data_IF_018153169987
#
_entry.id   IF_018153169987
#
_cell.length_a   1.000
_cell.length_b   1.000
_cell.length_c   1.000
_cell.angle_alpha   90.00
_cell.angle_beta   90.00
_cell.angle_gamma   90.00
#
_symmetry.space_group_name_H-M   'P 1'
#
loop_
_entity.id
_entity.type
_entity.pdbx_description
1 polymer ?
#
# COMPACT_ATOMS: atom_id res chain seq x y z
N UNK A 1 -6.62 13.81 -43.85
CA UNK A 1 -7.34 14.40 -42.23
C UNK A 1 -8.87 14.05 -41.96
N UNK A 2 -8.98 13.05 -40.84
CA UNK A 2 -10.28 13.12 -40.88
C UNK A 2 -11.17 13.82 -40.27
N UNK A 3 -12.19 14.48 -40.69
CA UNK A 3 -13.32 15.58 -40.13
C UNK A 3 -14.09 14.67 -39.12
N UNK A 4 -14.16 15.26 -37.90
CA UNK A 4 -15.05 14.72 -36.93
C UNK A 4 -16.16 15.75 -36.73
N UNK A 5 -17.48 15.07 -36.78
CA UNK A 5 -18.83 16.69 -36.19
C UNK A 5 -18.95 17.23 -35.08
N UNK A 6 -19.20 17.98 -34.53
CA UNK A 6 -19.49 19.02 -33.69
C UNK A 6 -20.92 19.13 -33.58
N UNK A 7 -21.50 18.11 -32.64
CA UNK A 7 -22.69 18.19 -32.05
C UNK A 7 -23.48 19.11 -30.54
N UNK A 8 -24.84 19.85 -31.44
CA UNK A 8 -25.37 20.70 -30.41
C UNK A 8 -25.70 19.73 -29.25
N UNK A 9 -26.59 20.71 -28.48
CA UNK A 9 -27.20 20.28 -27.13
C UNK A 9 -28.37 19.25 -27.60
N UNK A 10 -28.98 19.57 -28.72
CA UNK A 10 -30.23 19.16 -29.23
C UNK A 10 -29.86 17.55 -30.38
N UNK A 11 -28.93 17.35 -30.34
CA UNK A 11 -28.30 16.38 -30.72
C UNK A 11 -27.65 16.54 -32.65
N UNK A 12 -28.56 17.66 -32.91
CA UNK A 12 -27.84 17.70 -34.19
C UNK A 12 -26.61 17.89 -34.61
N UNK A 13 -26.08 17.96 -36.13
CA UNK A 13 -24.68 17.81 -36.32
C UNK A 13 -24.75 19.77 -36.60
N UNK A 14 -24.06 20.36 -36.02
CA UNK A 14 -23.61 21.81 -36.35
C UNK A 14 -22.55 21.69 -37.51
N UNK A 15 -21.24 21.64 -37.16
CA UNK A 15 -20.14 21.81 -38.11
C UNK A 15 -18.84 20.75 -37.67
N UNK A 16 -18.09 20.79 -38.57
CA UNK A 16 -17.15 19.87 -39.32
C UNK A 16 -15.52 20.38 -38.66
N UNK A 17 -14.86 19.90 -37.75
CA UNK A 17 -13.66 20.04 -37.37
C UNK A 17 -12.45 18.71 -38.08
N UNK A 18 -11.53 19.16 -38.39
CA UNK A 18 -10.30 18.26 -38.28
C UNK A 18 -9.88 17.20 -36.96
N UNK A 19 -9.44 16.51 -37.30
CA UNK A 19 -8.93 14.96 -36.23
C UNK A 19 -7.57 15.95 -35.58
N UNK A 20 -7.50 16.66 -34.34
CA UNK A 20 -6.18 16.47 -34.05
C UNK A 20 -5.11 15.38 -34.45
N UNK A 21 -4.00 15.97 -34.39
CA UNK A 21 -2.82 14.62 -34.81
C UNK A 21 -2.65 14.02 -33.78
N UNK A 22 -3.00 14.22 -32.18
CA UNK A 22 -3.06 13.73 -31.00
C UNK A 22 -3.63 12.00 -31.30
N UNK A 23 -4.52 11.75 -31.88
CA UNK A 23 -5.38 10.98 -32.36
C UNK A 23 -4.88 9.80 -33.22
N UNK A 24 -3.61 10.59 -33.90
CA UNK A 24 -2.75 9.37 -35.02
C UNK A 24 -1.65 8.88 -33.76
N UNK A 25 -1.67 9.00 -32.92
CA UNK A 25 -0.26 8.19 -31.98
C UNK A 25 -0.86 6.91 -31.72
N UNK A 26 0.27 6.14 -32.10
CA UNK A 26 0.38 5.03 -31.92
C UNK A 26 0.43 3.85 -31.09
N UNK A 27 -0.81 3.28 -30.90
CA UNK A 27 -1.41 2.53 -29.70
C UNK A 27 -0.24 1.75 -28.94
N UNK A 28 0.43 2.50 -27.63
CA UNK A 28 1.42 1.61 -26.61
C UNK A 28 1.29 1.47 -25.26
N UNK A 29 0.37 0.00 -24.85
CA UNK A 29 -0.67 -0.01 -23.87
C UNK A 29 0.76 -0.14 -22.48
N UNK A 30 1.74 -0.62 -22.90
CA UNK A 30 3.00 -0.91 -21.98
C UNK A 30 3.54 0.40 -21.20
N UNK A 31 3.51 1.82 -21.76
CA UNK A 31 3.76 3.25 -21.44
C UNK A 31 2.02 3.20 -21.08
N UNK A 32 1.60 3.42 -21.32
CA UNK A 32 -0.27 3.73 -20.36
C UNK A 32 -0.21 2.85 -19.16
N UNK A 33 0.12 1.79 -19.61
CA UNK A 33 0.56 0.74 -17.94
C UNK A 33 1.13 1.20 -17.05
N UNK A 34 2.42 1.55 -17.60
CA UNK A 34 3.33 2.36 -16.50
C UNK A 34 3.04 3.73 -16.24
N UNK A 35 2.48 4.56 -16.70
CA UNK A 35 2.12 6.37 -15.94
C UNK A 35 1.18 6.05 -15.26
N UNK A 36 0.00 5.07 -15.72
CA UNK A 36 -0.60 4.66 -14.86
C UNK A 36 -0.69 4.50 -13.22
N UNK A 37 0.03 3.20 -13.05
CA UNK A 37 0.76 2.50 -12.10
C UNK A 37 1.29 3.99 -11.32
N UNK A 38 2.05 4.90 -12.13
CA UNK A 38 2.65 5.58 -11.34
C UNK A 38 2.09 6.60 -10.72
N UNK A 39 1.12 7.13 -10.92
CA UNK A 39 -0.07 8.27 -11.22
C UNK A 39 -1.03 7.50 -9.87
N UNK A 40 -1.32 5.93 -9.89
CA UNK A 40 -2.31 5.62 -9.03
C UNK A 40 -1.03 5.70 -7.42
N UNK A 41 -0.17 5.25 -7.58
CA UNK A 41 0.60 5.10 -6.95
C UNK A 41 1.02 6.54 -6.01
N UNK A 42 1.43 7.20 -6.57
CA UNK A 42 1.38 8.72 -6.55
C UNK A 42 0.50 9.44 -5.25
N UNK A 43 -1.09 8.74 -5.76
CA UNK A 43 -2.66 9.60 -4.56
C UNK A 43 -2.25 8.68 -3.23
N UNK A 44 -1.74 7.48 -3.39
CA UNK A 44 -1.59 6.85 -1.74
C UNK A 44 -1.63 7.23 -0.59
N UNK A 45 -2.32 7.09 0.56
CA UNK A 45 -2.40 7.69 1.81
C UNK A 45 -1.05 7.09 2.18
N UNK A 46 -0.20 7.25 3.04
CA UNK A 46 0.90 6.81 3.84
C UNK A 46 0.07 5.93 4.82
N UNK A 47 0.33 4.60 5.73
CA UNK A 47 -0.62 3.69 6.48
C UNK A 47 0.92 3.39 6.77
N UNK A 48 0.39 2.89 8.60
CA UNK A 48 1.65 2.23 9.49
C UNK A 48 1.00 1.59 10.82
N UNK A 49 1.77 0.70 11.38
CA UNK A 49 1.56 0.36 12.53
C UNK A 49 1.65 1.67 13.73
N UNK A 50 1.50 1.50 15.12
CA UNK A 50 2.12 2.07 15.83
C UNK A 50 3.84 1.43 16.27
N UNK A 51 4.82 2.66 16.28
CA UNK A 51 5.66 1.75 16.75
C UNK A 51 6.29 1.40 17.52
N UNK A 52 5.66 1.16 18.86
CA UNK A 52 5.14 0.65 20.00
C UNK A 52 4.00 -0.65 20.30
N UNK A 53 3.52 -0.77 19.26
CA UNK A 53 2.91 -2.05 18.89
C UNK A 53 3.01 -3.16 19.06
N UNK A 54 2.64 -4.17 20.54
CA UNK A 54 3.08 -5.66 20.95
C UNK A 54 4.64 -5.31 21.95
N UNK A 55 5.10 -4.35 22.39
CA UNK A 55 6.25 -3.77 23.22
C UNK A 55 6.07 -3.10 24.12
N UNK A 56 4.69 -2.94 24.74
CA UNK A 56 4.70 -1.81 25.93
C UNK A 56 4.98 -2.42 26.67
N UNK A 57 5.01 -3.78 26.89
CA UNK A 57 5.25 -4.99 28.46
C UNK A 57 6.56 -4.82 28.91
N UNK A 58 6.58 -4.91 29.94
CA UNK A 58 7.79 -5.74 30.97
C UNK A 58 7.97 -7.36 30.97
N UNK A 59 8.98 -7.39 29.98
CA UNK A 59 9.25 -9.03 29.86
C UNK A 59 10.99 -9.56 30.48
N UNK A 60 10.81 -10.32 30.19
CA UNK A 60 12.06 -11.46 30.64
C UNK A 60 11.88 -13.30 30.18
N UNK A 61 13.28 -13.26 29.39
CA UNK A 61 13.18 -14.59 29.15
C UNK A 61 13.39 -15.46 30.50
N UNK A 62 12.86 -16.37 30.20
CA UNK A 62 12.69 -17.76 31.30
C UNK A 62 13.82 -18.50 31.74
N UNK A 63 14.38 -17.93 30.72
CA UNK A 63 15.59 -19.00 31.43
C UNK A 63 16.17 -20.48 30.36
N UNK A 64 17.26 -21.11 31.00
CA UNK A 64 17.38 -22.20 31.08
C UNK A 64 17.20 -22.83 32.00
N UNK A 65 16.95 -24.50 31.84
CA UNK A 65 16.68 -25.31 32.67
C UNK A 65 15.30 -25.80 33.55
N UNK A 66 13.85 -24.92 33.16
CA UNK A 66 12.80 -24.55 33.40
C UNK A 66 12.09 -25.75 32.89
N UNK A 67 12.42 -26.71 31.89
CA UNK A 67 11.33 -27.15 31.13
C UNK A 67 10.60 -26.51 29.72
N UNK A 68 10.70 -25.05 29.50
CA UNK A 68 9.98 -24.38 28.65
C UNK A 68 10.93 -23.36 27.66
N UNK A 69 10.32 -23.23 26.69
CA UNK A 69 11.28 -22.21 25.51
C UNK A 69 11.12 -21.17 25.90
N UNK A 70 12.72 -20.38 25.50
CA UNK A 70 13.31 -19.24 25.68
C UNK A 70 12.78 -17.73 25.14
N UNK A 71 11.35 -18.23 24.96
CA UNK A 71 10.69 -16.76 24.53
C UNK A 71 10.61 -15.58 25.39
N UNK A 72 10.74 -14.77 25.48
CA UNK A 72 10.08 -13.28 26.73
C UNK A 72 9.09 -13.62 26.81
N UNK A 73 9.13 -13.52 28.10
CA UNK A 73 7.39 -13.47 29.03
C UNK A 73 7.02 -11.97 29.68
N UNK A 74 6.01 -11.96 30.18
CA UNK A 74 5.21 -11.00 31.02
C UNK A 74 6.58 -11.60 32.45
N UNK A 75 6.72 -10.37 32.58
CA UNK A 75 7.03 -10.66 34.47
C UNK A 75 6.40 -10.73 35.83
N UNK A 76 5.04 -10.21 35.40
CA UNK A 76 4.02 -10.94 36.18
C UNK A 76 3.42 -12.00 35.74
N UNK A 77 4.31 -13.30 34.92
CA UNK A 77 3.45 -14.50 34.59
C UNK A 77 4.18 -15.21 33.79
N UNK A 78 3.50 -15.98 33.04
CA UNK A 78 4.25 -17.22 32.67
C UNK A 78 3.56 -16.76 30.99
N UNK A 79 3.10 -15.90 30.68
CA UNK A 79 2.55 -15.91 29.06
C UNK A 79 3.82 -15.52 27.78
N UNK A 80 3.81 -15.72 27.21
CA UNK A 80 4.55 -15.14 25.99
C UNK A 80 4.04 -13.89 25.74
N UNK A 81 5.16 -13.39 25.38
CA UNK A 81 5.03 -11.76 25.02
C UNK A 81 6.45 -11.18 23.85
N UNK A 82 5.97 -10.07 23.07
CA UNK A 82 7.08 -9.22 22.51
C UNK A 82 7.63 -10.26 21.32
N UNK A 83 7.57 -11.75 21.00
CA UNK A 83 7.95 -12.28 20.21
C UNK A 83 6.90 -12.15 18.64
N UNK A 84 7.20 -12.32 17.52
CA UNK A 84 6.52 -12.14 16.37
C UNK A 84 6.02 -13.52 16.38
N UNK A 85 6.18 -14.86 16.80
CA UNK A 85 5.38 -16.11 16.91
C UNK A 85 4.33 -16.22 18.24
N UNK A 86 4.40 -14.62 18.80
CA UNK A 86 3.34 -15.03 20.40
C UNK A 86 1.84 -14.95 19.94
N UNK A 87 1.05 -14.96 20.44
CA UNK A 87 -0.16 -14.15 20.07
C UNK A 87 -0.01 -12.64 20.97
N UNK A 88 -0.46 -11.26 20.41
CA UNK A 88 -0.23 -9.71 21.26
C UNK A 88 1.02 -9.57 21.20
N UNK A 89 2.24 -10.38 20.58
CA UNK A 89 3.58 -9.80 20.32
C UNK A 89 3.63 -8.73 19.25
N UNK A 90 4.77 -8.39 19.13
CA UNK A 90 5.10 -7.28 17.34
C UNK A 90 5.34 -7.87 16.66
N UNK A 91 5.01 -7.56 15.62
CA UNK A 91 5.07 -7.76 13.84
C UNK A 91 6.35 -7.61 13.64
N UNK A 92 7.50 -8.65 13.45
CA UNK A 92 8.61 -8.97 13.35
C UNK A 92 9.10 -7.48 12.15
N UNK A 93 8.41 -7.51 10.98
CA UNK A 93 8.21 -6.31 10.08
C UNK A 93 6.90 -5.73 9.41
N UNK A 94 7.01 -4.61 10.82
CA UNK A 94 5.41 -3.72 10.42
C UNK A 94 5.47 -2.99 9.14
N UNK A 95 4.25 -2.63 8.66
CA UNK A 95 3.67 -1.45 7.73
C UNK A 95 4.85 -0.26 8.36
N UNK A 96 5.82 0.65 7.72
CA UNK A 96 6.31 2.23 8.64
C UNK A 96 5.54 3.17 7.76
N UNK A 97 4.39 4.24 8.12
CA UNK A 97 3.93 5.11 7.08
C UNK A 97 5.48 6.19 6.83
N UNK A 98 6.63 5.69 6.91
CA UNK A 98 7.82 6.36 6.22
C UNK A 98 8.25 5.80 5.01
N UNK A 99 7.21 4.63 4.80
CA UNK A 99 7.77 3.77 3.66
C UNK A 99 7.62 4.85 2.15
N UNK A 100 8.26 4.86 1.05
CA UNK A 100 8.34 5.36 -0.37
C UNK A 100 6.53 4.60 -0.64
N UNK A 101 5.88 5.23 -1.06
CA UNK A 101 4.62 4.73 -1.33
C UNK A 101 3.87 4.60 -3.07
#
# INVERSE_FOLDING_TARGET
>A
MKKVNIYSIDGTSKEQIDLPDIFNTPYRPDIIRKAFNILRSNKRQPYGSDPLAGTKHAVASAGKGRGMSRVPRLTQGQRGALAPCVVGGRRAHPPKSERNW
#
